data_IF_432981165418
#
_entry.id   IF_432981165418
#
_cell.length_a   1.000
_cell.length_b   1.000
_cell.length_c   1.000
_cell.angle_alpha   90.00
_cell.angle_beta   90.00
_cell.angle_gamma   90.00
#
_symmetry.space_group_name_H-M   'P 1'
#
loop_
_entity.id
_entity.type
_entity.pdbx_description
1 polymer ?
#
# COMPACT_ATOMS: atom_id res chain seq x y z
N UNK A 1 26.19 38.79 -20.68
CA UNK A 1 26.03 37.82 -20.36
C UNK A 1 25.25 37.14 -18.80
N UNK A 2 24.95 38.36 -18.25
CA UNK A 2 23.86 38.15 -17.01
C UNK A 2 22.78 38.17 -17.26
N UNK A 3 21.93 38.56 -17.97
CA UNK A 3 20.14 38.53 -18.38
C UNK A 3 20.41 37.30 -19.13
N UNK A 4 21.26 36.39 -19.60
CA UNK A 4 21.01 34.61 -19.62
C UNK A 4 20.89 34.01 -18.78
N UNK A 5 21.78 34.33 -17.38
CA UNK A 5 21.58 33.69 -16.04
C UNK A 5 20.50 34.20 -15.56
N UNK A 6 19.77 35.08 -15.63
CA UNK A 6 18.17 34.99 -15.01
C UNK A 6 17.20 35.14 -15.54
N UNK A 7 17.29 34.37 -16.93
CA UNK A 7 15.71 34.07 -17.57
C UNK A 7 16.20 32.49 -17.20
N UNK A 8 17.52 31.77 -17.23
CA UNK A 8 17.97 30.55 -16.83
C UNK A 8 16.99 29.98 -15.27
N UNK A 9 17.47 31.13 -14.27
CA UNK A 9 16.87 31.11 -12.87
C UNK A 9 15.63 31.60 -12.70
N UNK A 10 14.75 31.88 -13.47
CA UNK A 10 13.48 31.91 -13.65
C UNK A 10 12.74 30.90 -14.37
N UNK A 11 13.47 30.34 -15.36
CA UNK A 11 12.60 28.75 -15.37
C UNK A 11 12.77 27.81 -14.78
N UNK A 12 13.73 27.95 -14.12
CA UNK A 12 14.07 26.83 -12.61
C UNK A 12 12.75 27.12 -12.15
N UNK A 13 12.50 28.32 -11.48
CA UNK A 13 11.83 28.34 -10.13
C UNK A 13 10.40 27.89 -10.93
N UNK A 14 9.57 28.04 -12.27
CA UNK A 14 9.03 27.75 -12.88
C UNK A 14 8.10 27.02 -12.91
N UNK A 15 9.70 25.51 -13.15
CA UNK A 15 9.66 24.39 -13.86
C UNK A 15 9.45 23.32 -11.88
N UNK A 16 10.07 23.95 -11.24
CA UNK A 16 9.84 23.49 -9.67
C UNK A 16 8.43 23.81 -9.18
N UNK A 17 8.15 24.62 -9.17
CA UNK A 17 6.41 25.42 -9.03
C UNK A 17 5.62 24.03 -9.59
N UNK A 18 5.65 23.31 -10.60
CA UNK A 18 4.57 22.52 -11.46
C UNK A 18 5.34 20.87 -11.02
N UNK A 19 5.71 21.00 -10.13
CA UNK A 19 6.34 19.50 -9.62
C UNK A 19 5.30 19.14 -8.80
N UNK A 20 4.29 18.51 -8.95
CA UNK A 20 2.99 17.80 -8.52
C UNK A 20 3.89 16.49 -7.53
N UNK A 21 4.31 16.58 -6.51
CA UNK A 21 4.83 15.84 -5.89
C UNK A 21 3.99 14.82 -5.36
N UNK A 22 4.09 13.37 -5.86
CA UNK A 22 3.27 12.35 -4.84
C UNK A 22 4.15 12.39 -3.61
N UNK A 23 3.00 12.16 -2.40
CA UNK A 23 3.37 12.39 -1.34
C UNK A 23 3.57 11.16 -0.67
N UNK A 24 4.65 10.32 0.42
CA UNK A 24 5.36 9.35 0.33
C UNK A 24 4.48 9.43 2.12
N UNK A 25 4.11 8.38 2.34
CA UNK A 25 3.88 7.62 3.70
C UNK A 25 4.87 6.99 4.13
N UNK A 26 5.49 7.10 5.22
CA UNK A 26 6.53 6.31 5.52
C UNK A 26 6.61 5.93 6.97
N UNK A 27 6.66 5.13 7.26
CA UNK A 27 6.76 4.27 8.51
C UNK A 27 8.19 3.60 9.00
N UNK A 28 8.75 4.77 9.85
CA UNK A 28 10.68 4.67 10.33
C UNK A 28 10.90 3.19 11.16
N UNK A 29 9.97 2.86 11.59
CA UNK A 29 9.69 1.97 13.12
C UNK A 29 9.99 0.39 12.29
N UNK A 30 8.90 0.31 10.51
CA UNK A 30 9.08 -0.75 10.41
C UNK A 30 10.11 -0.50 8.49
N UNK A 31 10.44 0.38 8.55
CA UNK A 31 11.46 0.27 6.95
C UNK A 31 10.48 0.11 5.86
N UNK A 32 9.00 0.94 6.23
CA UNK A 32 7.86 1.35 4.93
C UNK A 32 8.06 2.02 4.50
N UNK A 33 7.61 2.43 3.04
CA UNK A 33 6.93 3.59 2.83
C UNK A 33 6.37 3.49 1.60
N UNK A 34 5.69 3.98 1.19
CA UNK A 34 4.42 4.12 -0.47
C UNK A 34 4.12 5.45 -0.41
N UNK A 35 4.00 5.50 -2.06
CA UNK A 35 3.42 6.56 -2.86
C UNK A 35 2.13 6.88 -2.14
N UNK A 36 1.91 7.86 -1.61
CA UNK A 36 0.29 8.10 -1.45
C UNK A 36 -0.61 7.98 -2.79
N UNK A 37 -1.43 7.44 -2.86
CA UNK A 37 -2.66 7.45 -3.99
C UNK A 37 -3.23 8.53 -4.24
N UNK A 38 -2.80 9.35 -5.20
CA UNK A 38 -3.49 10.57 -5.23
C UNK A 38 -4.87 10.40 -5.54
N UNK A 39 -5.82 11.86 -4.20
CA UNK A 39 -7.20 12.22 -4.47
C UNK A 39 -7.46 11.03 -3.91
N UNK A 40 -7.10 10.27 -2.81
CA UNK A 40 -7.66 9.23 -1.96
C UNK A 40 -7.83 9.28 -0.55
N UNK A 41 -8.79 9.28 0.13
CA UNK A 41 -8.61 9.93 1.56
C UNK A 41 -7.40 8.85 2.66
N UNK A 42 -6.84 9.78 3.43
CA UNK A 42 -6.29 8.84 4.35
C UNK A 42 -6.46 8.71 5.97
N UNK A 43 -6.83 7.68 6.14
CA UNK A 43 -6.72 7.45 7.66
C UNK A 43 -5.44 6.85 8.19
N UNK A 44 -4.66 7.34 9.26
CA UNK A 44 -3.96 7.09 10.17
C UNK A 44 -4.51 6.04 10.99
N UNK A 45 -4.29 5.14 11.56
CA UNK A 45 -4.44 4.03 12.62
C UNK A 45 -3.21 4.65 14.11
N UNK A 46 -3.67 5.33 14.51
CA UNK A 46 -2.71 6.24 15.93
C UNK A 46 -1.90 4.98 16.91
N UNK A 47 -2.57 3.72 16.57
CA UNK A 47 -1.78 2.85 17.26
C UNK A 47 -0.30 2.23 17.13
N UNK A 48 0.52 3.00 15.65
CA UNK A 48 1.99 3.08 15.62
C UNK A 48 2.63 3.15 16.15
N UNK A 49 2.46 2.95 17.59
CA UNK A 49 3.73 2.92 18.96
C UNK A 49 3.65 2.26 19.86
N UNK A 50 2.89 1.44 20.06
CA UNK A 50 2.63 -0.16 20.31
C UNK A 50 3.73 -1.33 19.63
N UNK A 51 4.32 -1.96 20.39
CA UNK A 51 5.20 -3.60 20.21
C UNK A 51 4.20 -4.50 19.28
N UNK A 52 4.91 -5.40 17.94
CA UNK A 52 4.23 -5.84 17.51
C UNK A 52 3.96 -7.59 18.28
N UNK A 53 2.62 -7.63 19.24
CA UNK A 53 2.70 -8.93 19.84
C UNK A 53 2.51 -10.11 18.57
N UNK A 54 2.94 -11.22 19.08
CA UNK A 54 3.34 -12.34 17.87
C UNK A 54 2.48 -12.61 17.22
N UNK A 55 1.01 -12.46 17.80
CA UNK A 55 -0.48 -12.73 17.36
C UNK A 55 -1.17 -11.76 16.63
N UNK A 56 -1.02 -10.56 16.51
CA UNK A 56 -1.93 -9.46 16.40
C UNK A 56 -1.26 -8.60 15.17
N UNK A 57 -1.52 -8.76 13.85
CA UNK A 57 -1.21 -7.63 13.22
C UNK A 57 -1.79 -6.19 13.05
N UNK A 58 -1.15 -5.27 12.85
CA UNK A 58 -1.00 -3.82 12.88
C UNK A 58 -1.37 -3.01 11.73
N UNK A 59 -2.54 -2.28 11.53
CA UNK A 59 -2.98 -1.64 10.52
C UNK A 59 -2.67 -0.46 10.55
N UNK A 60 -1.29 -0.13 9.65
CA UNK A 60 0.09 1.16 9.86
C UNK A 60 -0.97 2.70 9.09
N UNK A 61 -1.70 2.45 7.84
CA UNK A 61 -2.28 3.24 6.91
C UNK A 61 -3.24 2.44 6.39
N UNK A 62 -4.38 3.39 5.95
CA UNK A 62 -5.60 2.80 5.07
C UNK A 62 -6.05 4.18 4.41
N UNK A 63 -6.46 3.84 3.12
CA UNK A 63 -6.95 4.82 2.28
C UNK A 63 -7.96 4.69 1.53
N UNK A 64 -8.89 5.07 1.17
CA UNK A 64 -10.10 4.52 0.64
C UNK A 64 -10.14 6.02 -0.46
N UNK A 65 -10.89 5.47 -1.63
CA UNK A 65 -10.82 6.45 -2.77
C UNK A 65 -12.14 7.45 -2.82
N UNK A 66 -13.18 6.87 -2.21
CA UNK A 66 -14.24 7.34 -1.12
C UNK A 66 -14.69 7.49 -0.36
N UNK A 67 -15.67 9.16 0.44
CA UNK A 67 -15.73 9.59 1.88
C UNK A 67 -17.40 8.62 2.28
N UNK A 68 -16.73 7.98 3.49
CA UNK A 68 -17.81 7.63 4.14
C UNK A 68 -19.16 7.61 3.79
N UNK A 69 -19.73 7.37 3.07
CA UNK A 69 -21.23 7.79 2.98
C UNK A 69 -21.54 8.29 1.87
N UNK A 70 -20.80 8.87 0.66
CA UNK A 70 -20.85 9.21 -0.59
C UNK A 70 -20.79 7.78 -1.35
N UNK A 71 -21.88 7.25 -1.73
CA UNK A 71 -22.48 6.43 -3.19
C UNK A 71 -21.93 5.33 -3.25
N UNK A 72 -22.47 4.05 -3.16
CA UNK A 72 -22.89 2.61 -3.41
C UNK A 72 -21.74 1.43 -2.90
N UNK A 73 -21.95 0.22 -3.13
CA UNK A 73 -21.93 -0.90 -1.57
C UNK A 73 -20.14 -1.07 -1.55
N UNK A 74 -19.39 -1.14 -2.63
CA UNK A 74 -17.99 -1.27 -2.67
C UNK A 74 -17.41 0.27 -3.04
N UNK A 75 -16.56 0.18 -1.67
CA UNK A 75 -15.37 1.73 -1.47
C UNK A 75 -13.91 0.81 -1.99
N UNK A 76 -13.20 1.11 -3.30
CA UNK A 76 -11.91 1.09 -3.24
C UNK A 76 -11.12 1.55 -1.81
N UNK A 77 -10.49 0.24 -1.20
CA UNK A 77 -9.74 0.47 -0.18
C UNK A 77 -8.38 0.04 -0.72
N UNK A 78 -7.19 0.76 0.19
CA UNK A 78 -5.96 -0.16 0.23
C UNK A 78 -5.89 -0.09 2.00
N UNK A 79 -5.65 -1.22 2.26
CA UNK A 79 -4.97 -1.11 4.03
C UNK A 79 -3.75 -1.74 3.71
N UNK A 80 -3.17 -1.10 4.83
CA UNK A 80 -1.47 -1.42 4.54
C UNK A 80 -1.28 -1.66 6.17
N UNK A 81 -1.02 -3.23 6.22
CA UNK A 81 -1.09 -3.88 7.79
C UNK A 81 0.70 -4.24 7.89
N UNK A 82 1.39 -4.73 9.18
CA UNK A 82 2.24 -5.28 8.95
C UNK A 82 1.97 -6.17 10.62
N UNK A 83 2.68 -7.34 10.32
CA UNK A 83 2.38 -8.64 11.26
C UNK A 83 3.55 -9.06 11.46
N UNK A 84 4.05 -9.49 12.71
CA UNK A 84 5.17 -10.74 12.83
C UNK A 84 4.78 -11.89 12.65
N UNK A 85 5.23 -12.06 11.27
CA UNK A 85 5.24 -13.75 10.81
C UNK A 85 6.51 -14.65 10.24
N UNK A 86 6.60 -15.27 11.23
CA UNK A 86 7.95 -16.41 10.93
C UNK A 86 7.80 -16.96 9.28
N UNK A 87 6.53 -17.19 8.36
CA UNK A 87 5.86 -18.40 7.58
C UNK A 87 7.06 -17.92 6.65
N UNK A 88 7.80 -18.57 5.70
CA UNK A 88 8.19 -17.92 4.34
C UNK A 88 7.21 -18.59 3.46
N UNK A 89 7.52 -17.20 2.34
CA UNK A 89 6.84 -17.07 1.49
C UNK A 89 6.19 -18.44 0.57
N UNK A 90 6.92 -19.25 0.65
CA UNK A 90 6.22 -20.60 -0.28
C UNK A 90 5.13 -20.55 0.55
N UNK A 91 5.02 -20.47 2.01
CA UNK A 91 3.58 -21.42 2.90
C UNK A 91 2.62 -20.40 2.38
N UNK A 92 2.88 -18.87 2.58
CA UNK A 92 1.74 -17.97 2.11
C UNK A 92 1.15 -18.33 0.72
N UNK A 93 1.67 -19.08 -0.64
CA UNK A 93 1.28 -18.71 -1.85
C UNK A 93 0.06 -20.30 -1.57
N UNK A 94 1.19 -21.21 -0.79
CA UNK A 94 0.35 -22.30 -0.31
C UNK A 94 -1.05 -22.08 0.12
N UNK A 95 -1.48 -21.22 1.03
CA UNK A 95 -1.92 -20.75 1.74
C UNK A 95 -3.45 -20.27 1.17
N UNK A 96 -2.87 -19.10 0.17
CA UNK A 96 -3.72 -18.38 -0.71
C UNK A 96 -4.35 -19.27 -1.98
N UNK A 97 -3.67 -20.35 -2.40
CA UNK A 97 -4.17 -21.04 -3.30
C UNK A 97 -5.14 -22.39 -2.56
N UNK A 98 -5.17 -22.46 -1.10
CA UNK A 98 -6.06 -23.24 -0.49
C UNK A 98 -7.21 -22.45 -0.18
N UNK A 99 -8.34 -22.86 -0.63
CA UNK A 99 -9.53 -22.72 -0.64
C UNK A 99 -9.82 -22.57 1.41
N UNK A 100 -9.76 -21.37 1.87
CA UNK A 100 -10.12 -21.52 3.70
C UNK A 100 -11.59 -22.17 3.40
N UNK A 101 -11.87 -23.00 4.98
CA UNK A 101 -12.73 -22.73 5.18
C UNK A 101 -13.62 -22.08 5.56
N UNK A 102 -13.23 -20.66 5.26
CA UNK A 102 -13.65 -19.69 5.17
C UNK A 102 -14.45 -18.85 4.00
N UNK A 103 -13.53 -19.43 3.18
CA UNK A 103 -13.82 -19.28 1.52
C UNK A 103 -14.99 -19.98 1.19
N UNK A 104 -15.19 -21.27 1.45
CA UNK A 104 -16.38 -22.02 1.33
C UNK A 104 -17.85 -21.34 1.42
N UNK A 105 -18.03 -20.94 2.71
CA UNK A 105 -19.15 -20.63 2.89
C UNK A 105 -19.69 -18.96 2.41
N UNK A 106 -18.78 -18.18 1.99
CA UNK A 106 -18.58 -16.25 1.72
C UNK A 106 -18.37 -16.42 0.25
N UNK A 107 -17.68 -17.50 -0.69
CA UNK A 107 -16.98 -16.81 -1.55
C UNK A 107 -17.11 -18.18 -2.73
N UNK A 108 -18.49 -17.84 -2.92
CA UNK A 108 -18.58 -19.51 -3.70
C UNK A 108 -18.11 -19.67 -5.01
N UNK A 109 -17.24 -18.81 -5.55
CA UNK A 109 -16.55 -18.91 -7.10
C UNK A 109 -15.21 -17.66 -6.64
N UNK A 110 -14.27 -18.51 -5.81
CA UNK A 110 -13.31 -17.63 -5.62
C UNK A 110 -12.20 -18.67 -6.86
N UNK A 111 -11.85 -17.37 -7.33
CA UNK A 111 -10.86 -18.16 -8.49
C UNK A 111 -9.32 -16.47 -8.48
N UNK A 112 -8.63 -17.02 -8.90
CA UNK A 112 -7.29 -15.98 -9.29
C UNK A 112 -7.39 -15.12 -10.22
N UNK A 113 -7.81 -14.22 -10.63
CA UNK A 113 -7.19 -13.57 -12.10
C UNK A 113 -6.16 -13.61 -12.75
N UNK A 114 -5.39 -13.78 -11.22
CA UNK A 114 -3.89 -13.88 -11.30
C UNK A 114 -3.27 -14.79 -10.49
N UNK A 115 -2.63 -15.89 -10.52
CA UNK A 115 -2.20 -16.74 -9.76
C UNK A 115 -1.18 -15.79 -8.96
N UNK A 116 -1.01 -16.38 -7.49
CA UNK A 116 -0.10 -15.63 -6.68
C UNK A 116 1.36 -15.78 -7.28
N UNK A 117 2.39 -15.16 -7.41
CA UNK A 117 3.86 -15.30 -7.77
C UNK A 117 4.56 -14.60 -6.58
N UNK A 118 5.91 -15.15 -6.62
CA UNK A 118 6.73 -14.56 -5.73
C UNK A 118 7.78 -13.31 -6.41
N UNK A 119 7.45 -12.26 -5.74
CA UNK A 119 8.45 -10.94 -6.42
C UNK A 119 9.58 -10.46 -5.33
N UNK A 120 10.71 -9.74 -6.48
CA UNK A 120 11.18 -9.28 -4.99
C UNK A 120 11.05 -8.14 -4.86
N UNK A 121 11.05 -6.79 -3.79
CA UNK A 121 10.52 -5.97 -2.96
C UNK A 121 11.98 -5.49 -2.89
N UNK A 122 12.91 -4.68 -3.00
CA UNK A 122 13.77 -3.78 -2.46
C UNK A 122 14.99 -5.15 -2.15
N UNK A 123 15.06 -6.22 -2.37
CA UNK A 123 15.83 -7.34 -1.91
C UNK A 123 15.02 -7.95 -0.72
N UNK A 124 13.53 -8.14 -0.27
CA UNK A 124 12.96 -8.84 0.46
C UNK A 124 11.99 -9.65 -0.46
N UNK A 125 11.57 -11.00 -0.20
CA UNK A 125 10.68 -11.33 -1.00
C UNK A 125 8.86 -11.18 -0.95
N UNK A 126 8.44 -11.01 -2.00
CA UNK A 126 6.61 -10.54 -1.93
C UNK A 126 6.01 -11.38 -2.28
N UNK A 127 4.87 -11.58 -2.46
CA UNK A 127 3.86 -12.35 -2.99
C UNK A 127 2.67 -11.03 -3.78
N UNK A 128 2.77 -11.72 -4.71
CA UNK A 128 1.62 -10.73 -5.32
C UNK A 128 0.21 -11.33 -6.54
N UNK A 129 -0.58 -11.56 -5.88
CA UNK A 129 -1.93 -12.00 -6.28
C UNK A 129 -2.87 -11.19 -6.74
N UNK A 130 -3.52 -11.56 -7.64
CA UNK A 130 -5.13 -10.76 -7.92
C UNK A 130 -6.61 -11.73 -7.96
N UNK A 131 -7.16 -11.66 -6.82
CA UNK A 131 -8.61 -12.23 -6.82
C UNK A 131 -9.53 -11.56 -7.33
#
# INVERSE_FOLDING_TARGET
MKTKTYISFILLIIFSYKANAQEIYKSEKFGFSILEPKGWEKELNREQYFNLDKNNGKNLVTYTKYKRGENNEINPTINISVENNGAKPENFIKKMLKPSSWNETYYLEHSFAKNPEILNINGKNGIYGVV
#
